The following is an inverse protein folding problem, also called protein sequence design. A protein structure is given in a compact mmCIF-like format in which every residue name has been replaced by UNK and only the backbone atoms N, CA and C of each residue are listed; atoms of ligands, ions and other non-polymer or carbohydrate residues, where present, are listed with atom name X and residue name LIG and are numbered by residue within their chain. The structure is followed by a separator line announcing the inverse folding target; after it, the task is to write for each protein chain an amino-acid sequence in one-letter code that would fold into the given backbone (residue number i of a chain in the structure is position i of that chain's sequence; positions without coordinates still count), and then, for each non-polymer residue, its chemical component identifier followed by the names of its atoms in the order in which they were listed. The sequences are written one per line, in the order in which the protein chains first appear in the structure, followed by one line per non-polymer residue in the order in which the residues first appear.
data_IF_167754779916
#
_entry.id   IF_167754779916
#
_cell.length_a   1.000
_cell.length_b   1.000
_cell.length_c   1.000
_cell.angle_alpha   90.00
_cell.angle_beta   90.00
_cell.angle_gamma   90.00
#
_symmetry.space_group_name_H-M   'P 1'
#
loop_
_entity.id
_entity.type
_entity.pdbx_description
1 polymer ?
#
# COMPACT_ATOMS: atom_id res chain seq x y z
N UNK A 1 13.66 -1.44 15.92
CA UNK A 1 12.91 -0.87 15.08
C UNK A 1 11.52 -0.71 15.50
N UNK A 2 10.33 0.34 15.71
CA UNK A 2 9.38 -0.30 16.48
C UNK A 2 8.17 -0.29 15.09
N UNK A 3 6.92 -1.36 15.29
CA UNK A 3 6.02 -1.79 14.27
C UNK A 3 4.79 -1.28 14.33
N UNK A 4 4.22 -0.75 13.53
CA UNK A 4 3.10 -0.14 14.08
C UNK A 4 2.30 -0.68 12.67
N UNK A 5 1.00 -0.90 13.26
CA UNK A 5 -0.58 -1.50 12.56
C UNK A 5 -1.07 -0.29 11.74
N UNK A 6 -1.12 -0.71 10.56
CA UNK A 6 -1.64 0.38 9.71
C UNK A 6 -3.40 0.19 9.27
N UNK A 7 -4.41 0.21 9.33
CA UNK A 7 -5.65 0.39 8.29
C UNK A 7 -5.76 1.30 7.58
N UNK A 8 -6.09 0.59 6.18
CA UNK A 8 -6.26 1.33 5.00
C UNK A 8 -7.34 1.10 4.29
N UNK A 9 -8.46 2.24 3.58
CA UNK A 9 -9.07 2.05 2.82
C UNK A 9 -8.50 3.05 1.18
N UNK A 10 -8.95 1.80 0.17
CA UNK A 10 -8.72 2.89 -0.76
C UNK A 10 -9.91 2.19 -1.64
N UNK A 11 -10.10 3.27 -3.05
CA UNK A 11 -10.62 3.02 -4.36
C UNK A 11 -9.56 1.85 -5.09
N UNK A 12 -10.06 0.85 -5.63
CA UNK A 12 -8.61 -0.06 -6.33
C UNK A 12 -8.76 0.98 -7.76
N UNK A 13 -9.39 1.38 -8.22
CA UNK A 13 -10.14 1.35 -9.57
C UNK A 13 -9.12 2.18 -10.20
N UNK A 14 -7.82 2.66 -9.87
CA UNK A 14 -6.43 3.31 -10.87
C UNK A 14 -5.46 2.45 -10.32
N UNK A 15 -5.45 1.20 -9.51
CA UNK A 15 -4.23 0.80 -9.58
C UNK A 15 -4.37 -0.31 -10.05
N UNK A 16 -2.94 -1.16 -9.72
CA UNK A 16 -2.43 -2.75 -10.45
C UNK A 16 -2.79 -3.81 -9.31
N UNK A 17 -3.24 -2.99 -8.47
CA UNK A 17 -3.61 -3.94 -7.29
C UNK A 17 -2.47 -3.77 -5.97
N UNK A 18 -2.46 -4.36 -5.21
CA UNK A 18 -1.96 -4.09 -3.81
C UNK A 18 -0.34 -4.25 -3.95
N UNK A 19 0.50 -4.98 -4.45
CA UNK A 19 1.58 -5.64 -4.61
C UNK A 19 2.30 -4.17 -5.64
N UNK A 20 3.62 -3.89 -5.20
CA UNK A 20 4.19 -2.80 -6.17
C UNK A 20 4.64 -3.77 -7.56
N UNK A 21 4.28 -3.30 -9.20
CA UNK A 21 4.50 -3.78 -10.48
C UNK A 21 4.89 -3.07 -11.21
N UNK A 22 5.56 -3.09 -12.15
CA UNK A 22 6.73 -2.47 -13.33
C UNK A 22 5.63 -1.51 -13.96
N UNK A 23 4.10 -2.28 -14.19
CA UNK A 23 3.42 -2.09 -15.36
C UNK A 23 1.92 -0.94 -14.84
N UNK A 24 2.11 -0.28 -13.56
CA UNK A 24 1.55 0.67 -12.85
C UNK A 24 1.62 0.58 -11.60
N UNK A 25 0.29 2.10 -11.56
CA UNK A 25 0.54 2.20 -9.91
C UNK A 25 0.12 1.49 -8.67
N UNK A 26 0.41 0.95 -7.97
CA UNK A 26 0.05 -0.26 -7.25
C UNK A 26 -0.12 1.02 -5.62
N UNK A 27 -1.27 0.33 -4.93
CA UNK A 27 -1.34 0.99 -2.94
C UNK A 27 0.16 0.87 -2.68
N UNK A 28 0.25 0.03 -2.53
CA UNK A 28 2.22 -0.44 -1.70
C UNK A 28 3.26 0.47 -2.06
N UNK A 29 3.27 0.76 -3.40
CA UNK A 29 3.82 1.91 -4.18
C UNK A 29 3.56 3.30 -3.71
N UNK A 30 2.55 3.78 -3.38
CA UNK A 30 1.58 4.96 -3.18
C UNK A 30 2.15 5.02 -1.76
N UNK A 31 1.67 4.08 -1.03
CA UNK A 31 1.55 3.84 0.35
C UNK A 31 3.48 4.56 0.83
N UNK A 32 4.12 3.50 0.53
CA UNK A 32 5.67 3.81 0.46
C UNK A 32 6.21 5.07 0.10
N UNK A 33 5.69 5.72 -0.76
CA UNK A 33 5.81 7.18 -1.24
C UNK A 33 5.55 7.91 -0.06
N UNK A 34 3.95 8.27 0.05
CA UNK A 34 3.67 8.80 0.84
C UNK A 34 4.25 8.97 2.27
N UNK A 35 4.37 7.33 3.38
CA UNK A 35 5.36 7.72 3.96
C UNK A 35 6.96 8.23 3.89
N UNK A 36 7.68 8.24 2.87
CA UNK A 36 9.00 8.80 2.22
C UNK A 36 8.82 10.05 2.51
N UNK A 37 8.06 10.87 1.81
CA UNK A 37 7.65 11.98 1.70
C UNK A 37 6.80 12.38 3.62
N UNK A 38 6.56 12.04 3.90
CA UNK A 38 5.91 12.24 5.35
C UNK A 38 7.53 12.20 6.60
N UNK A 39 8.22 10.99 6.81
CA UNK A 39 9.41 10.67 7.13
C UNK A 39 10.43 10.72 6.65
N UNK A 40 10.79 10.57 5.55
CA UNK A 40 12.03 10.15 4.94
C UNK A 40 12.54 9.06 5.64
N UNK A 41 11.73 8.43 5.17
CA UNK A 41 12.34 6.86 5.85
C UNK A 41 11.76 5.83 4.54
N UNK A 42 13.00 5.36 4.17
CA UNK A 42 12.51 4.11 3.10
C UNK A 42 12.71 2.73 4.06
N UNK A 43 10.76 2.60 3.72
CA UNK A 43 10.17 1.38 3.63
C UNK A 43 9.90 0.41 3.01
N UNK A 44 9.47 -0.57 3.22
CA UNK A 44 8.56 -1.68 2.44
C UNK A 44 7.27 -1.83 4.39
N UNK A 45 6.36 -2.09 2.83
CA UNK A 45 5.19 -2.09 3.81
C UNK A 45 4.79 -3.76 3.58
N UNK A 46 4.42 -4.47 4.65
CA UNK A 46 3.46 -5.63 3.94
C UNK A 46 2.20 -5.89 4.95
N UNK A 47 1.41 -5.91 3.60
CA UNK A 47 -0.04 -6.15 3.74
C UNK A 47 -0.37 -7.03 4.43
N UNK A 48 -1.75 -7.43 4.88
CA UNK A 48 -2.04 -8.97 5.18
C UNK A 48 -2.96 -9.55 4.30
N UNK A 49 -2.89 -9.49 2.75
CA UNK A 49 -3.47 -9.71 1.95
C UNK A 49 -3.49 -8.78 0.51
N UNK A 50 -2.76 -9.90 -0.40
CA UNK A 50 -2.79 -9.12 -1.84
C UNK A 50 -4.49 -8.98 -2.29
N UNK A 51 -4.61 -7.47 -2.97
CA UNK A 51 -5.73 -7.54 -3.78
C UNK A 51 -5.06 -7.39 -5.02
N UNK A 52 -5.93 -7.88 -6.51
CA UNK A 52 -5.80 -7.61 -7.67
C UNK A 52 -6.05 -6.51 -8.39
N UNK A 53 -5.76 -5.52 -9.54
CA UNK A 53 -6.65 -4.42 -10.39
C UNK A 53 -7.57 -4.47 -9.86
N UNK A 54 -7.74 -3.32 -10.06
CA UNK A 54 -9.42 -2.42 -9.64
C UNK A 54 -10.18 -3.45 -8.34
N UNK A 55 -9.76 -3.98 -7.33
CA UNK A 55 -10.14 -4.69 -5.92
C UNK A 55 -10.26 -3.43 -4.82
N UNK A 56 -11.06 -2.94 -4.56
CA UNK A 56 -11.29 -1.93 -3.75
C UNK A 56 -11.02 -2.56 -2.13
N UNK A 57 -10.72 -1.96 -1.01
CA UNK A 57 -10.30 -2.53 0.26
C UNK A 57 -11.04 -1.28 1.17
N UNK A 58 -12.25 -1.62 2.46
CA UNK A 58 -12.54 -0.58 3.48
C UNK A 58 -11.39 -0.57 4.62
N UNK A 59 -11.06 -2.05 4.59
CA UNK A 59 -10.05 -1.61 6.22
C UNK A 59 -8.90 -2.68 5.92
N UNK A 60 -7.92 -2.81 4.91
CA UNK A 60 -6.92 -3.50 4.46
C UNK A 60 -5.69 -2.84 5.53
N UNK A 61 -5.11 -4.34 6.03
CA UNK A 61 -4.17 -3.70 6.78
C UNK A 61 -2.89 -4.23 6.92
N UNK A 62 -2.09 -3.38 7.70
CA UNK A 62 -0.45 -3.69 6.96
C UNK A 62 0.09 -3.24 8.09
N UNK A 63 1.19 -3.53 8.03
CA UNK A 63 2.94 -3.02 8.89
C UNK A 63 3.98 -2.94 7.81
#
# INVERSE_FOLDING_TARGET
MQRYKIKIEYDGTPFVGWQFQKNGPSIQEVLQKAIFNFSKEKVVITGAGRTDSGVHALAQVAH
#
